data_IF_363414439936
#
_entry.id   IF_363414439936
#
_cell.length_a   1.000
_cell.length_b   1.000
_cell.length_c   1.000
_cell.angle_alpha   90.00
_cell.angle_beta   90.00
_cell.angle_gamma   90.00
#
_symmetry.space_group_name_H-M   'P 1'
#
loop_
_entity.id
_entity.type
_entity.pdbx_description
1 polymer ?
#
# COMPACT_ATOMS: atom_id res chain seq x y z
N UNK A 1 6.16 29.72 38.02
CA UNK A 1 6.09 28.77 37.18
C UNK A 1 4.57 27.56 37.46
N UNK A 2 4.08 27.56 36.11
CA UNK A 2 3.42 26.46 36.18
C UNK A 2 3.07 26.88 34.66
N UNK A 3 4.24 25.72 33.82
CA UNK A 3 3.50 25.60 32.88
C UNK A 3 2.50 24.18 32.69
N UNK A 4 1.52 25.04 31.94
CA UNK A 4 0.37 23.43 31.90
C UNK A 4 0.89 22.65 31.02
N UNK A 5 1.39 21.41 31.68
CA UNK A 5 1.17 20.08 31.02
C UNK A 5 0.16 19.21 30.66
N UNK A 6 -0.71 20.06 29.52
CA UNK A 6 -2.09 19.27 28.70
C UNK A 6 -1.00 17.94 28.32
N UNK A 7 -1.03 17.09 28.95
CA UNK A 7 -1.53 15.66 28.29
C UNK A 7 -1.07 15.56 27.03
N UNK A 8 0.70 15.40 27.12
CA UNK A 8 1.25 14.96 25.77
C UNK A 8 0.47 13.91 25.71
N UNK A 9 -0.67 13.37 24.65
CA UNK A 9 -1.01 11.78 24.27
C UNK A 9 -0.09 11.91 22.87
N UNK A 10 0.58 10.47 22.85
CA UNK A 10 0.96 9.49 21.77
C UNK A 10 1.70 10.65 20.77
N UNK A 11 3.17 10.92 20.49
CA UNK A 11 3.28 11.72 19.71
C UNK A 11 2.94 12.13 18.28
N UNK A 12 2.60 12.55 17.77
CA UNK A 12 1.87 12.82 16.67
C UNK A 12 2.49 12.21 15.05
N UNK A 13 2.93 10.55 15.41
CA UNK A 13 3.87 10.37 14.32
C UNK A 13 3.77 10.97 12.83
N UNK A 14 4.88 11.11 12.80
CA UNK A 14 5.10 11.71 11.31
C UNK A 14 5.13 10.81 9.92
N UNK A 15 4.06 9.92 9.97
CA UNK A 15 3.02 9.24 9.26
C UNK A 15 2.43 9.92 8.09
N UNK A 16 3.07 9.95 7.29
CA UNK A 16 2.32 10.26 6.14
C UNK A 16 1.14 9.31 6.52
N UNK A 17 0.00 9.83 5.73
CA UNK A 17 -0.98 9.04 6.25
C UNK A 17 -1.40 8.10 5.07
N UNK A 18 -0.87 6.80 4.50
CA UNK A 18 -0.95 6.02 3.45
C UNK A 18 -2.49 5.89 3.32
N UNK A 19 -2.31 6.53 1.61
CA UNK A 19 -3.94 6.07 1.02
C UNK A 19 -4.33 4.74 0.96
N UNK A 20 -4.81 4.43 1.29
CA UNK A 20 -5.68 2.95 1.20
C UNK A 20 -6.51 2.78 0.02
N UNK A 21 -6.02 2.19 -1.27
CA UNK A 21 -7.01 2.03 -1.94
C UNK A 21 -7.69 0.91 -2.00
N UNK A 22 -8.84 0.54 -1.88
CA UNK A 22 -9.70 -0.27 -2.50
C UNK A 22 -10.46 -0.80 -3.66
N UNK A 23 -9.99 -2.21 -4.21
CA UNK A 23 -10.40 -2.65 -5.59
C UNK A 23 -11.23 -3.78 -5.21
N UNK A 24 -12.19 -3.52 -6.05
CA UNK A 24 -13.14 -4.93 -6.26
C UNK A 24 -12.50 -5.18 -7.54
N UNK A 25 -12.68 -6.83 -7.25
CA UNK A 25 -12.21 -7.75 -8.25
C UNK A 25 -12.97 -9.51 -8.08
N UNK A 26 -12.94 -9.46 -9.62
CA UNK A 26 -13.64 -10.87 -9.58
C UNK A 26 -12.72 -12.21 -8.88
N UNK A 27 -13.33 -13.03 -8.26
CA UNK A 27 -12.80 -14.27 -6.90
C UNK A 27 -11.69 -15.00 -8.26
N UNK A 28 -12.35 -14.85 -9.68
CA UNK A 28 -11.01 -15.31 -10.27
C UNK A 28 -9.49 -14.95 -10.18
N UNK A 29 -9.66 -13.81 -10.83
CA UNK A 29 -8.74 -12.46 -10.72
C UNK A 29 -7.62 -12.52 -9.35
N UNK A 30 -8.25 -12.41 -8.13
CA UNK A 30 -7.81 -12.59 -7.08
C UNK A 30 -7.20 -14.27 -6.70
N UNK A 31 -7.83 -15.30 -7.38
CA UNK A 31 -7.33 -16.43 -6.79
C UNK A 31 -5.81 -16.23 -7.69
N UNK A 32 -5.45 -15.91 -8.91
CA UNK A 32 -4.41 -15.73 -9.74
C UNK A 32 -3.55 -15.15 -8.68
N UNK A 33 -3.54 -13.80 -8.64
CA UNK A 33 -3.05 -12.57 -7.71
C UNK A 33 -2.77 -13.48 -6.55
N UNK A 34 -3.25 -13.98 -5.54
CA UNK A 34 -3.02 -14.83 -4.41
C UNK A 34 -1.96 -16.51 -4.76
N UNK A 35 -1.98 -16.64 -5.78
CA UNK A 35 -1.36 -17.55 -6.05
C UNK A 35 0.01 -17.52 -6.76
N UNK A 36 0.30 -16.15 -7.30
CA UNK A 36 1.23 -15.52 -7.54
C UNK A 36 1.97 -15.00 -6.46
N UNK A 37 1.49 -14.42 -5.53
CA UNK A 37 1.95 -13.98 -4.30
C UNK A 37 2.35 -14.75 -3.32
N UNK A 38 1.98 -16.32 -3.59
CA UNK A 38 2.41 -17.32 -2.54
C UNK A 38 4.04 -18.06 -3.24
N UNK A 39 3.84 -18.25 -4.64
CA UNK A 39 5.25 -18.58 -5.31
C UNK A 39 6.18 -17.99 -5.07
N UNK A 40 5.94 -15.77 -5.20
CA UNK A 40 6.81 -15.32 -4.76
C UNK A 40 7.21 -15.01 -3.45
N UNK A 41 6.26 -15.28 -2.37
CA UNK A 41 6.82 -15.11 -0.89
C UNK A 41 6.70 -13.76 -0.76
N UNK A 42 5.53 -12.89 -1.37
CA UNK A 42 5.03 -11.64 -1.58
C UNK A 42 3.73 -11.67 -1.07
N UNK A 43 3.61 -10.45 -0.29
CA UNK A 43 1.93 -10.47 -0.13
C UNK A 43 1.04 -9.84 -1.10
N UNK A 44 0.12 -9.96 -0.95
CA UNK A 44 -0.85 -9.33 -2.29
C UNK A 44 -1.02 -7.71 -2.48
N UNK A 45 -0.74 -7.06 -1.28
CA UNK A 45 -0.33 -6.03 -1.48
C UNK A 45 1.17 -5.01 -2.02
N UNK A 46 2.01 -5.96 -1.94
CA UNK A 46 3.00 -5.68 -2.66
C UNK A 46 2.91 -6.54 -4.25
N UNK A 47 2.32 -7.77 -4.60
CA UNK A 47 2.41 -7.92 -6.25
C UNK A 47 1.14 -7.02 -6.95
N UNK A 48 0.38 -6.14 -5.96
CA UNK A 48 -0.74 -4.78 -6.60
C UNK A 48 0.49 -3.61 -6.47
N UNK A 49 0.99 -3.52 -5.76
CA UNK A 49 1.50 -2.52 -5.75
C UNK A 49 2.79 -2.63 -7.16
N UNK A 50 3.38 -3.85 -7.04
CA UNK A 50 4.67 -4.09 -7.82
C UNK A 50 3.80 -3.65 -9.66
N UNK A 51 2.66 -4.55 -9.88
CA UNK A 51 1.85 -4.27 -10.72
C UNK A 51 1.93 -3.01 -11.87
N UNK A 52 0.90 -2.34 -10.27
CA UNK A 52 0.72 -1.13 -10.68
C UNK A 52 1.73 0.10 -11.43
N UNK A 53 3.05 0.09 -10.24
CA UNK A 53 4.60 0.65 -10.86
C UNK A 53 4.74 0.16 -12.71
N UNK A 54 5.05 -1.03 -12.63
CA UNK A 54 5.03 -1.11 -13.97
C UNK A 54 4.58 -0.67 -15.13
N UNK A 55 2.86 -1.17 -14.70
CA UNK A 55 1.92 -0.09 -15.58
C UNK A 55 2.34 1.03 -15.82
N UNK A 56 2.51 2.26 -14.80
CA UNK A 56 3.75 3.36 -14.77
C UNK A 56 4.52 3.81 -15.62
N UNK A 57 4.89 2.86 -15.34
CA UNK A 57 6.98 3.14 -15.78
C UNK A 57 6.84 2.47 -17.17
N UNK A 58 5.81 1.60 -17.40
CA UNK A 58 6.24 1.15 -18.92
C UNK A 58 5.01 2.27 -19.59
N UNK A 59 4.23 2.57 -19.46
CA UNK A 59 3.62 4.11 -20.10
C UNK A 59 4.53 5.18 -20.23
N UNK A 60 5.33 5.53 -19.60
CA UNK A 60 6.67 6.48 -19.72
C UNK A 60 7.55 6.07 -20.96
N UNK A 61 7.50 5.05 -21.18
CA UNK A 61 8.55 4.34 -22.15
C UNK A 61 8.33 4.80 -23.46
N UNK A 62 7.13 4.92 -23.70
CA UNK A 62 6.31 4.88 -24.91
C UNK A 62 5.84 6.52 -25.22
N UNK A 63 6.13 7.81 -24.13
CA UNK A 63 6.09 9.13 -24.58
C UNK A 63 7.14 9.58 -24.78
#
# INVERSE_FOLDING_TARGET
>A
MVLNMSKAGRPKAKVTKEKVVSVRMKPEDYAKVKQYAQSSNKTITQVMQEGITRLIDDEKRDQ
#
